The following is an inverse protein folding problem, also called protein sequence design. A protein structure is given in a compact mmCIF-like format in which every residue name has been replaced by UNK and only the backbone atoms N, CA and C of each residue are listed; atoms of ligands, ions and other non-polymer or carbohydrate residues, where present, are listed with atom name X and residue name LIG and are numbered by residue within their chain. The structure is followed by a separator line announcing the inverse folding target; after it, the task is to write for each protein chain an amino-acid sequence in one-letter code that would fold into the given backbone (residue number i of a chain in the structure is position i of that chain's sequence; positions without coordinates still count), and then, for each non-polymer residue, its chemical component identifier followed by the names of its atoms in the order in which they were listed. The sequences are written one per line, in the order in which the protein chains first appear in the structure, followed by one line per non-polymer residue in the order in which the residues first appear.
data_IF_924320912317
#
_entry.id   IF_924320912317
#
_cell.length_a   1.000
_cell.length_b   1.000
_cell.length_c   1.000
_cell.angle_alpha   90.00
_cell.angle_beta   90.00
_cell.angle_gamma   90.00
#
_symmetry.space_group_name_H-M   'P 1'
#
loop_
_entity.id
_entity.type
_entity.pdbx_description
1 polymer ?
#
# COMPACT_ATOMS: atom_id res chain seq x y z
N UNK A 1 17.28 -1.26 19.47
CA UNK A 1 15.78 -0.63 18.20
C UNK A 1 14.97 0.26 18.52
N UNK A 2 14.05 0.27 20.06
CA UNK A 2 13.36 1.21 20.19
C UNK A 2 13.97 2.61 20.59
N UNK A 3 15.08 2.63 21.01
CA UNK A 3 15.73 3.71 21.78
C UNK A 3 15.45 4.94 20.89
N UNK A 4 16.07 3.98 19.67
CA UNK A 4 16.49 4.61 18.26
C UNK A 4 15.67 5.53 17.41
N UNK A 5 14.59 4.57 17.73
CA UNK A 5 13.57 4.59 16.30
C UNK A 5 12.51 6.01 17.40
N UNK A 6 12.75 6.09 18.72
CA UNK A 6 12.26 7.47 19.49
C UNK A 6 13.09 8.64 18.62
N UNK A 7 14.09 8.46 18.98
CA UNK A 7 15.22 9.62 18.66
C UNK A 7 14.80 10.09 17.14
N UNK A 8 14.87 8.50 16.65
CA UNK A 8 14.95 9.52 15.21
C UNK A 8 13.10 10.18 14.42
N UNK A 9 12.24 9.83 15.35
CA UNK A 9 10.87 10.08 15.63
C UNK A 9 10.89 11.50 15.99
N UNK A 10 11.69 11.58 17.42
CA UNK A 10 11.30 13.41 17.86
C UNK A 10 12.01 14.32 16.87
N UNK A 11 13.50 13.72 15.93
CA UNK A 11 14.04 14.25 14.91
C UNK A 11 13.21 14.83 13.61
N UNK A 12 12.16 14.12 13.31
CA UNK A 12 12.03 13.57 11.85
C UNK A 12 10.82 14.50 12.51
N UNK A 13 9.89 14.68 13.05
CA UNK A 13 8.18 14.57 13.29
C UNK A 13 8.30 16.62 12.83
N UNK A 14 9.17 17.27 13.37
CA UNK A 14 9.18 18.78 12.93
C UNK A 14 8.80 19.15 11.07
N UNK A 15 9.81 18.05 10.66
CA UNK A 15 10.20 18.00 9.38
C UNK A 15 8.70 17.45 8.43
N UNK A 16 8.06 16.73 8.68
CA UNK A 16 7.11 16.11 8.10
C UNK A 16 5.35 16.92 8.57
N UNK A 17 5.59 17.77 9.41
CA UNK A 17 4.31 18.74 9.51
C UNK A 17 3.95 19.48 8.46
N UNK A 18 2.83 19.57 8.10
CA UNK A 18 1.61 19.91 7.08
C UNK A 18 2.21 19.71 5.49
N UNK A 19 2.64 18.55 4.97
CA UNK A 19 3.56 18.28 4.85
C UNK A 19 2.28 17.47 3.31
N UNK A 20 1.12 16.93 3.97
CA UNK A 20 -0.07 16.30 3.59
C UNK A 20 -1.01 17.15 3.38
N UNK A 21 -1.63 18.43 3.58
CA UNK A 21 -2.26 19.07 3.93
C UNK A 21 -3.54 18.77 3.06
N UNK A 22 -4.94 17.94 4.25
CA UNK A 22 -6.33 17.67 3.74
C UNK A 22 -5.71 16.75 2.92
N UNK A 23 -4.74 15.94 2.69
CA UNK A 23 -5.01 14.49 1.87
C UNK A 23 -5.86 13.62 2.36
N UNK A 24 -6.13 12.84 1.16
CA UNK A 24 -6.92 11.64 1.94
C UNK A 24 -6.12 10.69 0.95
N UNK A 25 -5.62 9.91 2.22
CA UNK A 25 -4.43 8.44 2.02
C UNK A 25 -5.67 7.26 2.14
N UNK A 26 -5.28 6.35 1.27
CA UNK A 26 -5.73 5.23 1.06
C UNK A 26 -4.65 4.05 1.27
N UNK A 27 -4.94 3.14 2.22
CA UNK A 27 -3.98 2.13 2.24
C UNK A 27 -4.34 1.12 1.73
N UNK A 28 -3.36 0.00 0.97
CA UNK A 28 -3.71 -1.14 0.66
C UNK A 28 -2.38 -2.08 1.53
N UNK A 29 -3.25 -3.23 2.01
CA UNK A 29 -2.06 -4.37 2.32
C UNK A 29 -2.23 -5.36 2.01
N UNK A 30 -1.13 -6.02 0.91
CA UNK A 30 -0.84 -7.10 0.10
C UNK A 30 -0.61 -8.58 0.78
N UNK A 31 -0.97 -9.46 0.63
CA UNK A 31 -0.57 -10.70 1.11
C UNK A 31 -0.77 -11.16 2.75
N UNK A 32 -0.41 -12.27 3.38
CA UNK A 32 -0.95 -12.15 5.10
C UNK A 32 -0.04 -11.04 5.65
N UNK A 33 -0.69 -10.94 6.25
CA UNK A 33 -0.25 -9.95 7.34
C UNK A 33 -0.06 -10.57 9.11
N UNK A 34 0.63 -10.96 9.64
CA UNK A 34 0.84 -11.18 10.96
C UNK A 34 0.98 -10.43 11.96
N UNK A 35 1.37 -9.58 11.58
CA UNK A 35 1.94 -7.68 12.07
C UNK A 35 1.25 -7.17 11.54
N UNK A 36 0.89 -5.87 12.08
CA UNK A 36 -0.15 -5.27 12.04
C UNK A 36 0.00 -3.64 12.85
N UNK A 37 0.67 -4.12 13.75
CA UNK A 37 1.21 -2.81 14.99
C UNK A 37 1.19 -1.70 14.66
N UNK A 38 1.85 -1.72 13.53
CA UNK A 38 2.85 -0.32 13.18
C UNK A 38 1.69 0.63 12.13
N UNK A 39 0.35 0.43 12.03
CA UNK A 39 -0.66 1.00 11.19
C UNK A 39 -0.77 2.21 12.08
N UNK A 40 -1.34 2.08 13.15
CA UNK A 40 -1.66 3.31 14.41
C UNK A 40 -0.29 3.98 14.24
N UNK A 41 0.14 3.85 14.25
CA UNK A 41 1.59 4.79 14.24
C UNK A 41 2.21 5.46 12.64
N UNK A 42 1.56 4.78 11.41
CA UNK A 42 1.48 5.13 10.77
C UNK A 42 0.65 6.20 10.09
N UNK A 43 -1.30 5.51 10.85
CA UNK A 43 -1.82 6.75 10.89
C UNK A 43 -1.76 8.07 11.31
N UNK A 44 -1.40 8.19 12.93
CA UNK A 44 -0.68 9.40 13.23
C UNK A 44 0.65 9.89 12.49
N UNK A 45 1.34 9.12 11.78
CA UNK A 45 2.56 10.30 11.39
C UNK A 45 1.57 10.80 10.16
N UNK A 46 0.99 10.33 9.18
CA UNK A 46 -0.04 10.99 8.70
C UNK A 46 -0.75 11.96 8.66
N UNK A 47 -0.99 11.85 10.62
CA UNK A 47 -2.34 13.00 10.97
C UNK A 47 -1.46 14.27 11.36
N UNK A 48 -0.12 14.10 12.08
CA UNK A 48 0.95 14.28 11.97
C UNK A 48 1.28 15.94 11.17
N UNK A 49 1.53 15.02 9.54
CA UNK A 49 1.98 15.86 8.00
C UNK A 49 0.76 16.45 7.87
N UNK A 50 -0.61 16.50 8.54
CA UNK A 50 -1.84 17.44 8.24
C UNK A 50 -2.63 16.09 7.25
N UNK A 51 -2.43 15.31 6.58
CA UNK A 51 -3.56 14.12 5.84
C UNK A 51 -4.34 13.38 6.97
N UNK A 52 -4.73 12.39 6.12
CA UNK A 52 -5.65 11.53 7.12
C UNK A 52 -6.19 10.07 5.91
N UNK A 53 -5.39 8.80 7.02
CA UNK A 53 -5.56 7.62 6.66
C UNK A 53 -7.23 7.98 6.34
N UNK A 54 -7.86 7.32 5.48
CA UNK A 54 -9.47 7.38 5.30
C UNK A 54 -9.90 5.84 4.91
N UNK A 55 -9.40 4.79 4.40
CA UNK A 55 -9.12 3.66 4.79
C UNK A 55 -8.05 2.43 4.66
N UNK A 56 -8.19 1.59 4.91
CA UNK A 56 -7.43 0.16 4.90
C UNK A 56 -8.47 -0.70 4.29
N UNK A 57 -7.44 -1.05 3.11
CA UNK A 57 -7.84 -2.42 2.53
C UNK A 57 -7.01 -3.86 2.42
N UNK A 58 -7.34 -4.86 3.03
CA UNK A 58 -6.71 -5.67 3.16
C UNK A 58 -6.67 -7.15 2.18
N UNK A 59 -6.13 -7.64 1.32
CA UNK A 59 -5.90 -8.19 0.23
C UNK A 59 -4.90 -9.11 0.64
N UNK A 60 -5.01 -10.48 0.90
CA UNK A 60 -4.52 -11.75 0.55
C UNK A 60 -4.12 -12.20 -0.47
N UNK A 61 -2.93 -13.12 -0.64
CA UNK A 61 -2.55 -13.41 -2.14
C UNK A 61 -3.76 -14.30 -2.70
N UNK A 62 -4.27 -15.16 -1.68
CA UNK A 62 -5.45 -15.86 -2.19
C UNK A 62 -6.91 -15.39 -1.79
N UNK A 63 -7.04 -14.13 -2.04
CA UNK A 63 -8.56 -13.28 -1.88
C UNK A 63 -9.36 -13.44 -2.54
N UNK A 64 -9.41 -14.16 -3.67
CA UNK A 64 -10.47 -14.77 -4.52
C UNK A 64 -10.87 -16.09 -4.10
N UNK A 65 -12.26 -16.67 -4.08
CA UNK A 65 -13.20 -17.86 -3.83
C UNK A 65 -11.95 -19.04 -4.88
N UNK A 66 -12.34 -20.31 -4.50
CA UNK A 66 -11.76 -21.22 -4.96
C UNK A 66 -13.23 -21.60 -6.11
N UNK A 67 -14.13 -21.41 -5.63
CA UNK A 67 -15.63 -21.82 -6.16
C UNK A 67 -15.92 -21.16 -7.41
N UNK A 68 -16.23 -21.01 -8.16
CA UNK A 68 -16.36 -20.31 -9.55
C UNK A 68 -17.84 -19.40 -9.17
N UNK A 69 -18.67 -20.12 -8.43
CA UNK A 69 -20.28 -19.35 -8.63
C UNK A 69 -19.88 -17.99 -7.66
N UNK A 70 -18.52 -18.00 -6.59
CA UNK A 70 -18.48 -17.06 -5.31
C UNK A 70 -17.20 -16.11 -5.82
N UNK A 71 -16.92 -16.72 -6.90
CA UNK A 71 -15.66 -15.69 -7.56
C UNK A 71 -16.29 -14.69 -8.89
N UNK A 72 -17.38 -15.48 -9.97
CA UNK A 72 -18.49 -14.60 -10.38
C UNK A 72 -18.64 -13.68 -9.69
N UNK A 73 -19.55 -13.86 -8.28
CA UNK A 73 -20.15 -12.82 -7.41
C UNK A 73 -18.71 -11.39 -7.40
N UNK A 74 -17.73 -11.72 -6.63
CA UNK A 74 -16.98 -10.78 -6.83
C UNK A 74 -16.95 -9.95 -8.02
N UNK A 75 -16.24 -10.80 -9.32
CA UNK A 75 -16.36 -10.03 -10.75
C UNK A 75 -17.60 -9.39 -11.02
N UNK A 76 -19.00 -9.74 -10.75
CA UNK A 76 -20.29 -8.97 -10.40
C UNK A 76 -20.47 -7.81 -9.87
N UNK A 77 -19.69 -7.85 -8.92
CA UNK A 77 -19.53 -6.81 -7.67
C UNK A 77 -19.17 -5.35 -9.04
N UNK A 78 -17.92 -5.70 -9.26
CA UNK A 78 -16.71 -4.83 -9.89
C UNK A 78 -17.57 -4.92 -11.67
N UNK A 79 -18.73 -5.22 -11.61
CA UNK A 79 -19.26 -4.97 -13.22
C UNK A 79 -18.25 -6.08 -14.03
N UNK A 80 -17.55 -6.86 -13.92
CA UNK A 80 -16.66 -7.72 -14.50
C UNK A 80 -17.37 -9.20 -15.13
N UNK A 81 -16.88 -9.67 -16.43
CA UNK A 81 -17.63 -10.92 -16.68
C UNK A 81 -17.59 -12.18 -15.49
N UNK A 82 -17.87 -13.35 -15.30
CA UNK A 82 -17.15 -14.38 -14.19
C UNK A 82 -15.82 -14.70 -14.98
N UNK A 83 -15.19 -14.72 -15.90
CA UNK A 83 -14.08 -15.20 -16.38
C UNK A 83 -12.87 -14.05 -16.28
N UNK A 84 -13.02 -13.11 -15.53
CA UNK A 84 -12.41 -11.96 -15.47
C UNK A 84 -11.28 -12.74 -14.80
N UNK A 85 -9.66 -12.09 -15.19
CA UNK A 85 -8.30 -12.88 -14.34
C UNK A 85 -8.33 -12.32 -12.87
N UNK A 86 -7.28 -12.63 -12.33
CA UNK A 86 -6.82 -12.37 -10.89
C UNK A 86 -6.52 -10.90 -11.33
N UNK A 87 -5.44 -10.60 -12.67
CA UNK A 87 -4.96 -9.24 -12.55
C UNK A 87 -6.03 -7.98 -12.86
N UNK A 88 -7.21 -8.44 -13.44
CA UNK A 88 -8.04 -8.05 -13.68
C UNK A 88 -9.27 -7.17 -12.83
N UNK A 89 -9.18 -8.51 -12.25
CA UNK A 89 -10.15 -8.36 -10.66
C UNK A 89 -9.49 -7.10 -9.20
N UNK A 90 -8.05 -7.37 -9.14
CA UNK A 90 -6.81 -6.74 -8.46
C UNK A 90 -7.34 -4.91 -9.12
N UNK A 91 -6.92 -5.02 -10.39
CA UNK A 91 -6.90 -3.96 -11.28
C UNK A 91 -8.28 -2.84 -10.97
N UNK A 92 -9.22 -3.24 -10.58
CA UNK A 92 -10.69 -3.15 -10.19
C UNK A 92 -11.37 -2.48 -9.02
N UNK A 93 -10.11 -3.60 -8.62
CA UNK A 93 -10.28 -3.17 -6.81
C UNK A 93 -9.61 -2.37 -6.26
N UNK A 94 -8.65 -2.20 -7.20
CA UNK A 94 -7.58 -1.10 -6.14
C UNK A 94 -8.15 0.89 -7.22
N UNK A 95 -9.03 0.57 -8.79
CA UNK A 95 -9.51 1.69 -8.78
C UNK A 95 -10.85 2.05 -7.73
N UNK A 96 -11.29 1.10 -7.57
CA UNK A 96 -12.51 1.74 -6.74
C UNK A 96 -12.55 1.59 -4.99
N UNK A 97 -10.51 1.11 -4.81
CA UNK A 97 -10.41 2.07 -3.77
C UNK A 97 -10.02 3.50 -4.16
N UNK A 98 -9.65 3.52 -4.96
CA UNK A 98 -9.00 5.04 -5.38
C UNK A 98 -10.03 6.06 -5.60
N UNK A 99 -11.21 5.61 -6.05
CA UNK A 99 -12.09 6.35 -6.20
C UNK A 99 -13.13 7.12 -6.05
N UNK A 100 -13.30 5.64 -4.31
CA UNK A 100 -14.30 5.75 -3.51
C UNK A 100 -15.74 5.32 -3.78
N UNK A 101 -15.73 3.74 -4.35
CA UNK A 101 -16.75 3.06 -4.75
C UNK A 101 -16.75 1.89 -3.51
N UNK A 102 -16.94 2.62 -2.51
CA UNK A 102 -17.92 1.94 -1.44
C UNK A 102 -18.61 0.36 -1.46
N UNK A 103 -19.65 0.41 -2.59
CA UNK A 103 -20.75 0.06 -2.38
C UNK A 103 -20.28 -1.24 -3.27
N UNK A 104 -19.71 -1.15 -4.47
CA UNK A 104 -18.46 -2.06 -5.44
C UNK A 104 -18.15 -2.95 -4.13
N UNK A 105 -16.99 -2.42 -3.55
CA UNK A 105 -16.25 -3.02 -2.67
C UNK A 105 -16.99 -3.74 -1.42
N UNK A 106 -17.95 -2.96 -0.84
CA UNK A 106 -18.09 -3.86 -0.10
C UNK A 106 -18.83 -5.37 0.05
N UNK A 107 -19.77 -5.22 -1.53
CA UNK A 107 -20.20 -6.27 -2.28
C UNK A 107 -19.45 -7.15 -2.82
N UNK A 108 -18.11 -6.62 -3.21
CA UNK A 108 -16.91 -7.64 -3.71
C UNK A 108 -16.20 -8.12 -2.12
N UNK A 109 -16.54 -7.60 -0.96
CA UNK A 109 -15.62 -8.37 0.02
C UNK A 109 -16.51 -9.52 0.83
N UNK A 110 -18.06 -9.33 0.72
CA UNK A 110 -19.16 -10.50 0.97
C UNK A 110 -18.80 -11.98 0.46
N UNK A 111 -17.96 -11.79 -0.89
CA UNK A 111 -17.85 -12.87 -1.76
C UNK A 111 -16.71 -13.27 -1.38
N UNK A 112 -15.65 -12.61 -1.57
CA UNK A 112 -14.27 -12.66 -1.83
C UNK A 112 -13.45 -13.40 -0.17
N UNK A 113 -12.75 -13.95 -0.69
CA UNK A 113 -11.94 -15.42 0.67
C UNK A 113 -10.96 -14.66 1.47
N UNK A 114 -10.68 -13.32 0.99
CA UNK A 114 -9.28 -12.73 1.80
C UNK A 114 -9.04 -11.03 1.50
N UNK A 115 -11.04 -10.58 0.99
CA UNK A 115 -10.64 -9.17 1.35
C UNK A 115 -11.61 -8.31 2.58
N UNK A 116 -10.73 -7.59 3.40
CA UNK A 116 -11.39 -6.96 4.16
C UNK A 116 -11.12 -5.35 3.97
N UNK A 117 -12.01 -4.85 4.45
CA UNK A 117 -11.95 -3.67 4.46
C UNK A 117 -12.57 -2.57 5.77
N UNK A 118 -11.34 -1.58 5.80
CA UNK A 118 -11.78 -0.85 7.23
C UNK A 118 -11.66 0.99 6.75
N UNK A 119 -12.39 1.31 7.40
CA UNK A 119 -12.58 3.13 6.44
C UNK A 119 -13.59 3.04 5.88
N UNK A 120 -13.48 4.45 5.66
CA UNK A 120 -14.55 5.06 4.44
C UNK A 120 -14.26 5.10 3.16
N UNK A 121 -15.01 4.47 2.06
CA UNK A 121 -14.55 4.41 1.07
C UNK A 121 -15.70 5.00 -0.09
N UNK A 122 -16.20 6.29 0.66
CA UNK A 122 -17.32 7.46 -0.24
C UNK A 122 -17.24 8.19 -1.10
N UNK A 123 -15.77 8.30 -0.82
CA UNK A 123 -14.95 9.73 -1.55
C UNK A 123 -13.49 8.77 -2.14
N UNK A 124 -13.24 9.58 -3.57
CA UNK A 124 -11.67 9.32 -3.68
C UNK A 124 -10.57 9.47 -3.03
N UNK A 125 -9.34 8.51 -3.18
CA UNK A 125 -8.48 9.77 -2.40
C UNK A 125 -7.18 9.92 -3.11
N UNK A 126 -6.85 10.71 -2.35
CA UNK A 126 -5.44 11.82 -3.30
C UNK A 126 -4.32 10.95 -3.18
N UNK A 127 -3.83 10.27 -2.30
CA UNK A 127 -2.73 9.08 -2.90
C UNK A 127 -2.98 7.67 -2.28
N UNK A 128 -2.35 6.82 -2.28
CA UNK A 128 -2.17 5.25 -2.55
C UNK A 128 -1.07 5.06 -1.89
N UNK A 129 -1.01 4.53 -0.43
CA UNK A 129 0.17 3.51 0.32
C UNK A 129 -0.05 1.86 -0.03
N UNK A 130 0.49 1.40 -0.97
CA UNK A 130 0.45 0.03 -1.48
C UNK A 130 1.43 -0.61 -0.30
N UNK A 131 1.20 -1.25 0.85
CA UNK A 131 2.18 -2.05 1.49
C UNK A 131 2.21 -3.71 1.43
N UNK A 132 3.36 -4.02 0.91
CA UNK A 132 3.39 -5.78 1.23
C UNK A 132 4.06 -6.05 1.77
N UNK A 133 3.17 -7.82 2.23
CA UNK A 133 2.93 -8.23 3.52
C UNK A 133 4.54 -9.27 3.11
N UNK A 134 4.83 -10.04 4.48
CA UNK A 134 5.21 -11.30 4.20
C UNK A 134 6.80 -11.23 3.38
N UNK A 135 7.54 -11.14 3.98
CA UNK A 135 8.91 -11.37 2.71
C UNK A 135 9.40 -12.65 3.13
N UNK A 136 8.79 -13.37 2.50
CA UNK A 136 9.15 -14.93 2.86
C UNK A 136 9.29 -15.55 1.30
N UNK A 137 10.51 -16.23 1.26
CA UNK A 137 11.18 -16.54 -0.39
C UNK A 137 10.28 -16.91 -1.43
N UNK A 138 9.67 -17.88 -1.03
CA UNK A 138 8.02 -18.77 -1.78
C UNK A 138 7.19 -17.17 -2.03
N UNK A 139 6.91 -16.10 -1.21
CA UNK A 139 5.98 -15.07 -1.51
C UNK A 139 6.73 -14.28 -2.93
N UNK A 140 7.91 -13.96 -2.39
CA UNK A 140 9.25 -13.20 -3.58
C UNK A 140 8.84 -13.62 -4.69
N UNK A 141 8.94 -15.30 -5.03
CA UNK A 141 9.00 -15.89 -6.25
C UNK A 141 7.38 -15.80 -6.88
N UNK A 142 6.13 -15.84 -6.23
CA UNK A 142 4.96 -15.29 -6.57
C UNK A 142 4.62 -13.94 -7.30
N UNK A 143 5.63 -13.06 -6.42
CA UNK A 143 5.01 -11.80 -6.64
C UNK A 143 6.05 -11.59 -8.35
N UNK A 144 7.19 -11.81 -8.44
CA UNK A 144 8.05 -11.79 -9.77
C UNK A 144 7.45 -12.35 -10.72
N UNK A 145 6.74 -14.12 -10.24
CA UNK A 145 5.52 -14.41 -11.07
C UNK A 145 4.51 -13.67 -11.44
N UNK A 146 3.95 -12.57 -10.98
CA UNK A 146 3.13 -11.70 -11.05
C UNK A 146 1.86 -12.26 -10.14
N UNK A 147 1.83 -13.29 -9.70
CA UNK A 147 0.98 -13.92 -9.16
C UNK A 147 0.34 -13.73 -7.75
N UNK A 148 0.68 -12.09 -7.30
CA UNK A 148 -0.17 -11.32 -6.75
C UNK A 148 -0.97 -10.67 -6.83
N UNK A 149 -1.65 -10.11 -5.86
CA UNK A 149 -2.34 -9.22 -6.16
C UNK A 149 -1.95 -7.38 -6.30
N UNK A 150 -0.54 -7.02 -6.42
CA UNK A 150 -0.03 -5.92 -6.39
C UNK A 150 -0.03 -5.72 -7.54
N UNK A 151 0.41 -6.50 -8.36
CA UNK A 151 0.57 -6.18 -9.83
C UNK A 151 -0.21 -5.77 -10.77
N UNK A 152 -1.47 -6.20 -10.46
CA UNK A 152 -2.60 -5.36 -10.90
C UNK A 152 -3.24 -4.12 -10.39
N UNK A 153 -3.15 -4.03 -8.72
CA UNK A 153 -2.82 -2.92 -7.75
C UNK A 153 -2.34 -1.70 -8.62
N UNK A 154 -1.18 -2.28 -8.63
CA UNK A 154 -0.04 -0.71 -9.07
C UNK A 154 -0.35 -0.49 -10.33
N UNK A 155 -0.41 -1.53 -11.67
CA UNK A 155 -1.10 -0.98 -12.43
C UNK A 155 -1.96 -0.40 -13.13
N UNK A 156 -3.34 -0.77 -11.99
CA UNK A 156 -4.28 -0.02 -12.26
C UNK A 156 -4.12 1.80 -11.60
N UNK A 157 -3.55 1.57 -10.49
CA UNK A 157 -2.89 3.27 -9.64
C UNK A 157 -2.49 3.70 -10.89
N UNK A 158 -1.08 3.65 -11.31
CA UNK A 158 -0.17 4.07 -12.46
C UNK A 158 -0.96 4.37 -13.20
N UNK A 159 -1.82 3.43 -13.62
CA UNK A 159 -2.42 4.14 -15.45
C UNK A 159 -3.55 5.41 -14.87
N UNK A 160 -3.76 4.97 -13.60
CA UNK A 160 -5.21 6.26 -12.88
C UNK A 160 -4.36 7.48 -12.92
N UNK A 161 -3.06 7.99 -13.02
CA UNK A 161 -2.16 8.94 -12.13
C UNK A 161 -2.71 8.91 -10.64
N UNK A 162 -2.73 7.90 -10.05
CA UNK A 162 -3.08 8.06 -8.99
C UNK A 162 -1.49 8.10 -8.23
N UNK A 163 -1.02 8.68 -7.00
CA UNK A 163 -0.13 8.92 -6.52
C UNK A 163 0.10 7.69 -5.54
N UNK A 164 0.96 6.60 -6.31
CA UNK A 164 1.14 6.00 -5.59
C UNK A 164 2.79 5.82 -4.67
N UNK A 165 2.85 4.88 -3.66
CA UNK A 165 4.07 4.34 -2.93
C UNK A 165 3.61 3.64 -2.57
N UNK A 166 4.91 2.35 -3.54
CA UNK A 166 4.99 0.97 -2.61
C UNK A 166 5.73 1.00 -1.59
N UNK A 167 5.33 0.08 -0.31
CA UNK A 167 6.02 0.13 0.49
C UNK A 167 6.44 -1.31 1.41
N UNK A 168 7.19 -1.68 2.44
CA UNK A 168 7.37 -3.06 2.55
C UNK A 168 8.07 -3.05 4.35
N UNK A 169 7.49 -3.86 5.37
CA UNK A 169 8.25 -4.07 6.70
C UNK A 169 9.59 -4.40 6.69
N UNK A 170 10.16 -3.62 7.27
CA UNK A 170 11.63 -3.95 8.02
C UNK A 170 11.24 -5.89 7.90
N UNK A 171 13.01 -6.37 7.74
CA UNK A 171 12.70 -7.77 8.03
C UNK A 171 14.16 -8.52 7.11
N UNK A 172 14.59 -9.57 6.63
CA UNK A 172 15.53 -10.39 6.39
C UNK A 172 15.64 -9.51 4.91
N UNK A 173 16.93 -8.43 4.67
CA UNK A 173 17.40 -7.74 3.66
C UNK A 173 17.77 -8.40 2.07
N UNK A 174 17.83 -9.98 2.26
CA UNK A 174 17.77 -10.75 0.84
C UNK A 174 16.08 -10.75 0.80
N UNK A 175 15.71 -10.81 1.28
CA UNK A 175 13.98 -10.44 0.82
C UNK A 175 13.22 -9.54 0.90
N UNK A 176 13.31 -8.96 -0.07
CA UNK A 176 12.49 -7.64 -0.94
C UNK A 176 11.27 -7.99 -1.84
N UNK A 177 10.54 -7.45 -1.84
CA UNK A 177 9.36 -7.49 -2.96
C UNK A 177 9.28 -6.08 -3.70
N UNK A 178 9.96 -5.34 -3.26
CA UNK A 178 10.03 -4.12 -4.04
C UNK A 178 10.44 -4.35 -5.50
N UNK A 179 11.75 -4.87 -5.38
CA UNK A 179 12.46 -4.87 -6.91
C UNK A 179 11.91 -5.74 -8.15
N UNK A 180 10.46 -6.45 -7.32
CA UNK A 180 9.54 -7.27 -8.60
C UNK A 180 8.64 -5.83 -9.60
N UNK A 181 8.34 -5.06 -8.48
CA UNK A 181 7.22 -3.81 -8.73
C UNK A 181 7.73 -2.63 -9.01
N UNK A 182 9.49 -2.06 -9.05
CA UNK A 182 10.21 -1.63 -9.43
C UNK A 182 9.76 -0.29 -10.67
N UNK A 183 8.99 -0.82 -11.42
CA UNK A 183 9.00 -0.53 -12.63
C UNK A 183 7.15 0.19 -12.59
N UNK A 184 6.81 -0.31 -11.91
CA UNK A 184 5.10 0.72 -11.66
C UNK A 184 4.86 1.38 -10.50
N UNK A 185 6.20 1.65 -10.00
CA UNK A 185 5.89 3.34 -9.02
C UNK A 185 7.28 3.84 -9.46
N UNK A 186 7.28 5.14 -9.19
CA UNK A 186 8.10 6.42 -8.78
C UNK A 186 8.76 5.78 -7.94
N UNK A 187 7.88 6.03 -6.14
CA UNK A 187 8.54 5.74 -5.24
C UNK A 187 8.27 4.72 -4.46
N UNK A 188 9.26 4.01 -3.70
CA UNK A 188 8.81 3.13 -2.47
C UNK A 188 9.51 3.02 -1.21
N UNK A 189 9.77 2.24 -0.07
CA UNK A 189 9.67 2.18 1.30
C UNK A 189 10.14 0.83 1.73
N UNK A 190 11.05 1.13 2.18
CA UNK A 190 11.31 -0.21 3.01
C UNK A 190 11.22 0.40 4.25
N UNK A 191 11.49 -0.67 5.25
CA UNK A 191 10.86 -0.33 6.63
C UNK A 191 10.14 0.64 6.89
N UNK A 192 8.80 -0.14 6.92
CA UNK A 192 7.09 0.84 6.81
C UNK A 192 6.97 1.21 8.51
N UNK A 193 7.60 -0.23 9.27
CA UNK A 193 6.80 -0.50 10.34
C UNK A 193 8.17 0.09 11.74
N UNK A 194 9.69 0.72 10.83
CA UNK A 194 9.72 1.82 11.77
C UNK A 194 9.30 3.16 11.29
N UNK A 195 9.94 4.36 12.39
CA UNK A 195 9.82 5.54 12.50
C UNK A 195 10.71 6.20 11.04
N UNK A 196 11.73 5.98 10.58
CA UNK A 196 12.18 6.49 9.60
C UNK A 196 11.86 6.76 8.12
N UNK A 197 10.97 4.75 7.48
CA UNK A 197 10.13 4.47 7.10
C UNK A 197 8.76 5.04 7.14
N UNK A 198 8.11 5.58 7.87
CA UNK A 198 7.13 6.31 7.99
C UNK A 198 7.42 7.32 7.23
N UNK A 199 7.70 8.42 7.95
CA UNK A 199 8.31 9.91 7.59
C UNK A 199 8.81 10.10 5.77
N UNK A 200 9.30 8.85 5.51
CA UNK A 200 9.68 8.74 4.12
C UNK A 200 8.26 8.54 3.47
N UNK A 201 7.85 7.64 3.51
CA UNK A 201 6.54 7.33 3.29
C UNK A 201 5.59 8.78 3.15
N UNK A 202 5.35 9.78 4.23
CA UNK A 202 4.76 10.78 3.77
C UNK A 202 5.20 11.42 2.97
N UNK A 203 6.68 12.08 2.98
CA UNK A 203 7.76 12.86 1.71
C UNK A 203 7.28 12.13 0.41
N UNK A 204 7.12 11.00 0.59
CA UNK A 204 7.11 10.40 -0.60
C UNK A 204 5.33 10.62 -1.19
N UNK A 205 4.64 10.38 -0.55
CA UNK A 205 2.93 10.45 -0.40
C UNK A 205 2.57 11.99 -1.20
N UNK A 206 3.40 13.23 -0.31
CA UNK A 206 3.69 14.83 -1.13
C UNK A 206 4.66 14.55 -2.46
N UNK A 207 4.81 13.53 -3.12
CA UNK A 207 4.93 13.65 -4.29
C UNK A 207 6.88 13.32 -4.52
N UNK A 208 7.54 13.28 -3.49
CA UNK A 208 9.36 13.32 -3.63
C UNK A 208 8.98 11.60 -4.02
N UNK A 209 9.77 11.55 -5.06
CA UNK A 209 9.90 10.43 -5.91
C UNK A 209 11.64 9.69 -5.08
N UNK A 210 11.70 8.54 -5.50
CA UNK A 210 12.97 7.62 -4.83
C UNK A 210 12.58 6.43 -4.42
N UNK A 211 13.72 5.68 -4.10
CA UNK A 211 13.65 4.77 -3.28
C UNK A 211 14.20 4.85 -1.71
N UNK A 212 13.49 4.68 -0.24
CA UNK A 212 14.24 5.00 0.53
C UNK A 212 14.02 3.62 1.47
N UNK A 213 15.05 4.11 2.40
CA UNK A 213 15.45 3.05 3.45
C UNK A 213 16.39 2.29 3.39
N UNK A 214 17.02 0.77 4.48
CA UNK A 214 18.10 0.42 4.46
C UNK A 214 18.27 -0.73 3.99
N UNK A 215 17.49 -1.18 2.94
CA UNK A 215 17.90 -2.42 2.49
C UNK A 215 18.73 -2.04 1.10
N UNK A 216 19.29 -3.40 0.55
CA UNK A 216 19.69 -3.15 -0.89
C UNK A 216 18.96 -2.45 -1.93
N UNK A 217 17.77 -2.24 -2.27
CA UNK A 217 17.21 -2.04 -3.29
C UNK A 217 17.15 -0.31 -2.95
N UNK A 218 17.13 0.13 -1.91
CA UNK A 218 17.02 1.65 -1.54
C UNK A 218 18.02 2.43 -1.96
N UNK A 219 17.83 3.53 -2.64
CA UNK A 219 18.80 4.79 -3.06
C UNK A 219 19.40 5.26 -2.03
N UNK A 220 18.39 5.67 -1.01
CA UNK A 220 18.76 6.88 0.35
C UNK A 220 18.11 6.02 1.63
N UNK A 221 18.50 6.06 2.86
CA UNK A 221 18.11 5.79 3.76
C UNK A 221 16.37 6.95 4.42
N UNK A 222 16.90 8.01 3.99
CA UNK A 222 15.51 9.02 4.29
C UNK A 222 15.42 9.74 3.06
N UNK A 223 14.74 10.46 3.19
CA UNK A 223 14.37 11.44 1.81
C UNK A 223 15.35 12.99 2.42
N UNK A 224 15.37 13.73 1.44
CA UNK A 224 16.15 15.07 1.49
C UNK A 224 15.03 16.09 2.18
N UNK A 225 15.29 16.30 3.47
CA UNK A 225 14.48 16.76 4.42
C UNK A 225 14.39 18.46 4.16
N UNK A 226 15.05 18.72 3.38
CA UNK A 226 14.81 20.41 2.39
C UNK A 226 13.75 20.67 1.34
N UNK A 227 14.01 19.25 0.48
CA UNK A 227 13.37 19.37 -0.42
C UNK A 227 11.86 19.56 0.25
N UNK A 228 10.91 20.72 -0.82
CA UNK A 228 10.46 21.39 -0.61
C UNK A 228 9.07 21.42 -2.22
N UNK A 229 8.50 21.14 -2.49
CA UNK A 229 7.25 21.45 -3.70
C UNK A 229 7.35 22.80 -3.94
#
# INVERSE_FOLDING_TARGET
LGRSDSAIRDLMRPHVANRLPGMRIAVILCGEQADTNFLRELEETVQDAGGTVVSVTRVSDDWLPVHPEARARVADAFGLRPYASDEQLARVLAGAVARGNGKALKTAAESAAGLRLDGVYERPADAVLVITGSNTPDRLVRAEAGQTPERGILTALGTAGIRTVLAEPDGDESISTIPAFSRLVTASVDNIDMAAGRFSAVYALDGVDGRFGIKRAAERPIPDLTQTQ
#
